data_IF_044205312441
#
_entry.id   IF_044205312441
#
_cell.length_a   1.000
_cell.length_b   1.000
_cell.length_c   1.000
_cell.angle_alpha   90.00
_cell.angle_beta   90.00
_cell.angle_gamma   90.00
#
_symmetry.space_group_name_H-M   'P 1'
#
loop_
_entity.id
_entity.type
_entity.pdbx_description
1 polymer ?
#
# COMPACT_ATOMS: atom_id res chain seq x y z
N UNK A 1 -18.02 0.20 17.02
CA UNK A 1 -16.87 1.21 16.12
C UNK A 1 -17.52 2.13 14.87
N UNK A 2 -17.35 3.29 14.93
CA UNK A 2 -18.01 4.01 13.64
C UNK A 2 -17.25 3.46 12.50
N UNK A 3 -17.60 3.90 11.15
CA UNK A 3 -17.55 3.75 9.65
C UNK A 3 -15.66 4.29 9.52
N UNK A 4 -16.12 6.05 10.05
CA UNK A 4 -14.87 6.70 10.03
C UNK A 4 -13.83 6.09 11.30
N UNK A 5 -13.99 5.69 12.29
CA UNK A 5 -12.74 4.62 12.68
C UNK A 5 -12.77 3.40 12.65
N UNK A 6 -13.09 2.58 11.80
CA UNK A 6 -12.92 1.70 10.77
C UNK A 6 -11.98 2.40 9.75
N UNK A 7 -11.66 3.07 8.83
CA UNK A 7 -10.79 3.26 8.10
C UNK A 7 -9.84 3.82 8.53
N UNK A 8 -9.81 4.50 9.84
CA UNK A 8 -8.59 5.05 9.95
C UNK A 8 -7.88 4.15 11.23
N UNK A 9 -8.54 2.84 11.82
CA UNK A 9 -7.88 1.98 12.07
C UNK A 9 -7.31 1.22 11.05
N UNK A 10 -7.91 0.61 10.16
CA UNK A 10 -6.90 0.34 8.84
C UNK A 10 -5.45 0.95 8.74
N UNK A 11 -6.37 2.01 8.26
CA UNK A 11 -4.75 3.10 8.15
C UNK A 11 -3.56 2.96 9.06
N UNK A 12 -3.92 3.30 9.97
CA UNK A 12 -2.64 3.14 10.91
C UNK A 12 -2.13 1.96 11.17
N UNK A 13 -3.27 0.97 10.73
CA UNK A 13 -2.07 -0.56 10.95
C UNK A 13 -1.36 -0.44 9.64
N UNK A 14 -2.10 0.04 8.79
CA UNK A 14 -1.17 -0.10 7.30
C UNK A 14 0.42 0.36 7.55
N UNK A 15 0.48 1.50 8.17
CA UNK A 15 1.27 2.16 8.67
C UNK A 15 2.37 1.74 9.53
N UNK A 16 1.74 1.20 10.36
CA UNK A 16 3.16 0.38 11.75
C UNK A 16 3.59 -0.88 10.90
N UNK A 17 2.53 -1.71 10.28
CA UNK A 17 2.75 -3.26 9.78
C UNK A 17 3.52 -3.32 8.07
N UNK A 18 3.37 -2.49 6.95
CA UNK A 18 3.04 -2.63 6.04
C UNK A 18 4.39 -1.31 5.82
N UNK A 19 4.20 0.00 5.65
CA UNK A 19 4.58 1.21 5.19
C UNK A 19 5.74 1.21 5.91
N UNK A 20 6.00 0.98 7.22
CA UNK A 20 7.86 0.68 7.83
C UNK A 20 8.55 -0.25 7.57
N UNK A 21 8.22 -1.48 6.66
CA UNK A 21 8.96 -2.44 6.16
C UNK A 21 9.45 -2.38 4.89
N UNK A 22 8.56 -1.06 3.77
CA UNK A 22 8.96 -0.82 2.52
C UNK A 22 9.53 0.47 2.19
N UNK A 23 11.11 0.56 1.82
CA UNK A 23 11.50 2.24 1.68
C UNK A 23 11.21 2.31 -0.58
N UNK A 24 11.00 3.20 -0.38
CA UNK A 24 10.56 3.45 -2.30
C UNK A 24 11.31 4.74 -2.57
N UNK A 25 11.68 4.83 -3.78
CA UNK A 25 11.80 6.13 -4.46
C UNK A 25 10.50 7.26 -4.02
N UNK A 26 11.20 8.62 -3.98
CA UNK A 26 10.77 9.61 -3.86
C UNK A 26 10.28 10.92 -5.04
N UNK A 27 9.39 10.72 -5.52
CA UNK A 27 9.34 11.28 -6.77
C UNK A 27 9.93 13.03 -6.98
N UNK A 28 10.81 13.50 -7.78
CA UNK A 28 11.09 14.31 -8.01
C UNK A 28 10.43 14.79 -9.86
N UNK A 29 9.50 16.08 -9.50
CA UNK A 29 9.00 16.62 -10.83
C UNK A 29 10.02 17.31 -11.67
N UNK A 30 11.49 17.70 -11.11
CA UNK A 30 11.86 18.69 -11.78
C UNK A 30 13.15 17.93 -12.48
N UNK A 31 13.22 16.81 -11.73
CA UNK A 31 14.11 15.77 -12.85
C UNK A 31 14.06 15.32 -14.43
N UNK A 32 14.53 16.30 -14.96
CA UNK A 32 14.22 16.19 -16.48
C UNK A 32 15.29 15.57 -16.80
N UNK A 33 16.44 14.94 -16.18
CA UNK A 33 17.95 14.78 -16.34
C UNK A 33 18.34 13.49 -16.55
N UNK A 34 18.79 13.17 -17.48
CA UNK A 34 19.60 11.20 -17.51
C UNK A 34 20.18 11.44 -15.93
N UNK A 35 20.68 11.68 -15.30
CA UNK A 35 21.18 11.64 -13.90
C UNK A 35 20.27 12.11 -12.58
N UNK A 36 19.80 11.76 -11.97
CA UNK A 36 19.00 11.66 -10.96
C UNK A 36 19.19 11.15 -9.53
N UNK A 37 19.77 12.09 -8.22
CA UNK A 37 20.13 11.38 -7.11
C UNK A 37 18.79 11.44 -6.65
N UNK A 38 18.12 9.97 -6.37
CA UNK A 38 17.12 9.26 -5.84
C UNK A 38 17.27 9.39 -4.41
N UNK A 39 16.04 9.67 -3.90
CA UNK A 39 15.98 9.73 -2.17
C UNK A 39 15.10 8.51 -2.05
N UNK A 40 15.26 7.46 -0.71
CA UNK A 40 14.76 6.57 -0.58
C UNK A 40 13.55 6.77 0.42
N UNK A 41 12.37 6.70 0.74
CA UNK A 41 10.99 7.36 1.74
C UNK A 41 10.59 5.75 2.09
N UNK A 42 9.74 5.98 3.30
CA UNK A 42 8.74 5.40 3.80
C UNK A 42 7.24 5.68 2.95
N UNK A 43 6.72 4.58 2.29
CA UNK A 43 5.49 5.08 1.95
C UNK A 43 4.14 5.72 2.96
N UNK A 44 3.42 6.67 3.29
CA UNK A 44 2.88 7.37 3.75
C UNK A 44 1.36 6.17 3.35
N UNK A 45 0.45 6.40 4.69
CA UNK A 45 -1.07 5.55 4.68
C UNK A 45 -1.49 6.64 4.61
N UNK A 46 -3.11 6.93 3.93
CA UNK A 46 -3.91 8.04 3.52
C UNK A 46 -5.48 7.29 3.97
N UNK A 47 -6.29 7.82 4.14
CA UNK A 47 -7.67 7.88 4.45
C UNK A 47 -8.71 8.00 3.00
N UNK A 48 -9.36 7.25 2.18
CA UNK A 48 -10.45 7.55 1.24
C UNK A 48 -9.78 8.28 0.14
N UNK A 49 -8.81 9.21 0.09
CA UNK A 49 -8.06 9.71 -1.02
C UNK A 49 -6.44 10.14 -0.46
N UNK A 50 -6.01 10.07 -2.02
CA UNK A 50 -4.37 10.93 -1.78
C UNK A 50 -4.37 11.96 -1.84
N UNK A 51 -3.61 12.91 -0.66
CA UNK A 51 -4.10 14.07 -1.09
C UNK A 51 -2.82 15.01 -1.94
N UNK A 52 -3.21 16.10 -2.35
CA UNK A 52 -2.62 17.35 -3.88
C UNK A 52 -1.49 17.74 -2.82
N UNK A 53 -0.24 17.64 -3.24
CA UNK A 53 1.30 18.38 -2.75
C UNK A 53 0.82 19.45 -2.19
N UNK A 54 0.24 20.31 -2.32
CA UNK A 54 -0.31 21.66 -1.65
C UNK A 54 -1.49 21.62 -0.75
N UNK A 55 -1.71 20.30 -0.12
CA UNK A 55 -2.51 19.57 1.11
C UNK A 55 -1.55 19.11 1.93
N UNK A 56 -0.27 18.78 1.76
CA UNK A 56 0.27 17.85 2.92
C UNK A 56 1.29 18.91 3.19
N UNK A 57 0.94 18.58 4.88
CA UNK A 57 2.73 19.00 5.62
C UNK A 57 4.02 18.38 4.41
N UNK A 58 4.97 19.55 4.64
CA UNK A 58 6.14 19.67 3.76
C UNK A 58 6.97 18.28 4.35
N UNK A 59 6.67 17.69 5.65
CA UNK A 59 7.54 16.16 5.51
C UNK A 59 7.28 15.27 5.00
N UNK A 60 5.77 15.47 4.70
CA UNK A 60 5.12 14.04 3.71
C UNK A 60 4.73 13.85 2.50
N UNK A 61 5.55 13.43 1.84
CA UNK A 61 5.09 12.84 0.32
C UNK A 61 3.58 12.32 0.44
N UNK A 62 3.10 12.34 -0.81
CA UNK A 62 1.93 12.09 -1.31
C UNK A 62 1.88 10.68 -1.93
N UNK A 63 3.31 10.39 -2.84
CA UNK A 63 3.74 9.78 -3.26
C UNK A 63 5.10 8.83 -2.97
N UNK A 64 5.95 8.07 -2.39
CA UNK A 64 4.67 6.51 -2.58
C UNK A 64 3.87 6.55 -1.22
N UNK A 65 2.63 5.70 -1.44
CA UNK A 65 1.61 5.90 -0.57
C UNK A 65 0.67 5.00 -0.85
N UNK A 66 -0.05 4.25 0.39
CA UNK A 66 -1.04 3.55 0.09
C UNK A 66 -2.41 4.01 0.97
N UNK A 67 -3.49 4.10 0.10
CA UNK A 67 -5.13 4.64 0.71
C UNK A 67 -5.99 3.61 0.48
N UNK A 68 -6.37 4.06 1.48
CA UNK A 68 -7.47 3.11 2.48
C UNK A 68 -9.37 3.83 1.44
N UNK A 69 -9.58 3.24 0.49
CA UNK A 69 -11.29 3.57 0.12
C UNK A 69 -12.24 2.31 0.52
N UNK A 70 -13.37 2.73 0.71
CA UNK A 70 -14.74 2.40 1.28
C UNK A 70 -15.18 1.71 -0.18
N UNK A 71 -15.44 0.74 -0.38
CA UNK A 71 -15.99 0.17 -1.40
C UNK A 71 -17.60 0.28 -1.72
N UNK A 72 -17.97 -0.47 -0.42
CA UNK A 72 -19.40 -0.87 0.27
C UNK A 72 -19.44 -1.23 1.61
N UNK A 73 -20.53 -1.36 2.39
CA UNK A 73 -21.05 -1.59 3.55
C UNK A 73 -22.21 -2.30 3.87
N UNK A 74 -22.80 -3.23 4.35
CA UNK A 74 -23.39 -3.40 4.88
C UNK A 74 -23.57 -3.98 6.57
N UNK A 75 -25.02 -3.70 6.91
CA UNK A 75 -25.05 -4.06 8.47
C UNK A 75 -25.93 -4.94 8.89
N UNK A 76 -25.84 -6.08 9.44
CA UNK A 76 -26.39 -7.31 10.05
C UNK A 76 -27.11 -6.94 11.19
N UNK A 77 -28.54 -6.04 11.58
CA UNK A 77 -28.70 -5.61 12.50
C UNK A 77 -29.21 -6.67 13.69
N UNK A 78 -29.63 -8.21 13.15
CA UNK A 78 -29.74 -9.05 14.13
C UNK A 78 -28.85 -10.07 14.92
N UNK A 79 -27.62 -9.53 13.91
CA UNK A 79 -26.21 -10.59 14.58
C UNK A 79 -25.61 -8.84 14.94
N UNK A 80 -25.54 -7.55 14.91
CA UNK A 80 -25.15 -7.06 15.80
C UNK A 80 -23.57 -6.69 15.39
N UNK A 81 -23.64 -7.07 13.32
CA UNK A 81 -22.42 -6.89 13.02
C UNK A 81 -22.55 -5.92 11.87
N UNK A 82 -21.43 -5.33 11.69
CA UNK A 82 -21.05 -4.44 10.16
C UNK A 82 -19.92 -5.74 9.67
N UNK A 83 -19.99 -5.39 7.75
CA UNK A 83 -18.83 -5.98 7.21
C UNK A 83 -18.96 -4.53 6.36
N UNK A 84 -17.57 -4.12 6.24
CA UNK A 84 -17.03 -3.14 5.03
C UNK A 84 -16.42 -4.24 4.14
N UNK A 85 -16.44 -3.51 2.69
CA UNK A 85 -15.09 -4.22 1.88
C UNK A 85 -14.36 -2.74 1.46
N UNK A 86 -13.35 -3.07 1.86
CA UNK A 86 -12.44 -1.69 1.28
C UNK A 86 -11.62 -2.08 0.15
N UNK A 87 -10.81 -1.01 -0.33
CA UNK A 87 -9.92 -1.45 -1.34
C UNK A 87 -8.49 -0.57 -0.59
N UNK A 88 -7.36 -1.12 -0.39
CA UNK A 88 -6.07 -0.48 -0.57
C UNK A 88 -5.95 0.24 -2.13
N UNK A 89 -5.07 1.08 -2.16
CA UNK A 89 -4.32 1.69 -3.33
C UNK A 89 -3.41 1.97 -3.07
N UNK A 90 -1.96 1.79 -4.52
CA UNK A 90 -0.85 1.33 -3.78
C UNK A 90 -0.21 2.28 -4.95
N UNK A 91 0.50 3.10 -4.67
CA UNK A 91 1.16 4.30 -5.44
C UNK A 91 2.80 4.44 -4.92
N UNK A 92 3.69 4.08 -6.06
CA UNK A 92 4.75 3.85 -6.54
C UNK A 92 5.49 5.03 -7.45
N UNK A 93 6.80 5.19 -7.67
CA UNK A 93 6.91 6.37 -8.63
C UNK A 93 8.34 5.76 -8.68
N UNK A 94 8.63 5.25 -10.09
CA UNK A 94 10.15 4.75 -10.60
C UNK A 94 10.08 5.42 -12.17
N UNK A 95 11.14 6.02 -12.62
CA UNK A 95 11.41 6.14 -13.86
C UNK A 95 12.06 5.16 -14.67
N UNK A 96 12.60 4.28 -13.88
CA UNK A 96 14.07 3.76 -14.31
C UNK A 96 14.84 3.23 -13.57
N UNK A 97 16.05 2.07 -13.30
CA UNK A 97 16.63 1.34 -12.93
C UNK A 97 17.68 2.30 -12.53
N UNK A 98 18.67 2.43 -11.13
CA UNK A 98 19.74 3.03 -11.05
C UNK A 98 20.54 1.91 -10.80
N UNK A 99 21.78 2.33 -11.07
CA UNK A 99 23.32 1.25 -10.85
C UNK A 99 23.12 0.17 -9.48
N UNK A 100 22.57 0.86 -8.46
CA UNK A 100 22.66 0.03 -7.06
C UNK A 100 21.66 -1.07 -7.13
N UNK A 101 20.88 -0.93 -8.23
CA UNK A 101 19.23 -1.64 -8.04
C UNK A 101 19.46 -2.92 -8.98
N UNK A 102 20.64 -3.26 -9.28
CA UNK A 102 21.16 -4.57 -10.12
C UNK A 102 22.09 -5.54 -9.10
N UNK A 103 21.68 -6.56 -8.52
CA UNK A 103 22.42 -7.72 -7.92
C UNK A 103 23.55 -7.79 -8.98
N UNK A 104 25.12 -7.40 -8.74
CA UNK A 104 25.93 -7.76 -9.75
C UNK A 104 25.91 -9.41 -9.99
N UNK A 105 26.32 -9.93 -11.28
CA UNK A 105 25.80 -11.05 -11.39
C UNK A 105 27.17 -12.07 -10.39
N UNK A 106 26.19 -13.24 -9.88
CA UNK A 106 27.20 -13.87 -8.86
C UNK A 106 28.06 -14.50 -9.75
N UNK A 107 29.51 -14.81 -9.55
CA UNK A 107 30.24 -15.45 -9.83
C UNK A 107 30.32 -16.77 -9.49
N UNK A 108 29.52 -18.09 -9.37
CA UNK A 108 29.23 -19.07 -9.37
C UNK A 108 29.74 -19.79 -8.31
N UNK A 109 28.60 -19.27 -7.33
CA UNK A 109 28.37 -20.01 -5.82
C UNK A 109 27.10 -19.88 -5.83
N UNK A 110 26.57 -21.05 -5.26
CA UNK A 110 25.17 -21.62 -4.47
C UNK A 110 24.30 -20.65 -3.86
N UNK A 111 23.00 -19.58 -4.24
CA UNK A 111 22.07 -19.30 -3.91
C UNK A 111 21.36 -19.33 -2.79
N UNK A 112 22.16 -19.38 -1.38
CA UNK A 112 21.58 -19.75 -0.12
C UNK A 112 21.19 -17.90 0.28
N UNK A 113 19.85 -17.49 -0.01
CA UNK A 113 19.42 -16.21 -0.13
C UNK A 113 18.97 -16.21 1.65
N UNK A 114 20.02 -15.77 2.51
CA UNK A 114 19.39 -15.53 4.18
C UNK A 114 18.51 -14.72 3.97
N UNK A 115 17.32 -15.52 4.55
CA UNK A 115 16.06 -15.69 5.47
C UNK A 115 15.60 -14.31 5.87
N UNK A 116 16.04 -13.52 5.80
CA UNK A 116 16.46 -12.13 6.38
C UNK A 116 16.21 -10.31 5.68
N UNK A 117 15.96 -10.55 4.81
CA UNK A 117 15.47 -8.97 4.89
C UNK A 117 13.95 -9.30 3.38
N UNK A 118 13.02 -9.17 3.93
CA UNK A 118 11.87 -9.79 3.99
C UNK A 118 11.81 -9.86 2.43
N UNK A 119 11.28 -10.68 1.32
CA UNK A 119 11.07 -10.93 0.42
C UNK A 119 9.90 -9.81 -0.63
N UNK A 120 10.19 -9.08 -1.58
CA UNK A 120 9.55 -7.93 -2.39
C UNK A 120 10.20 -6.72 -2.71
N UNK A 121 11.70 -6.28 -2.05
CA UNK A 121 11.84 -5.39 -2.58
C UNK A 121 13.55 -5.56 -3.18
N UNK A 122 14.34 -4.92 -4.38
CA UNK A 122 15.13 -5.11 -5.25
C UNK A 122 16.41 -4.60 -3.63
N UNK A 123 17.45 -4.63 -3.82
CA UNK A 123 17.81 -3.92 -2.70
C UNK A 123 18.79 -2.73 -3.44
N UNK A 124 18.00 -1.74 -2.72
CA UNK A 124 18.32 0.06 -3.83
C UNK A 124 19.50 0.37 -2.80
N UNK A 125 20.45 -0.37 -3.33
CA UNK A 125 21.72 0.39 -2.13
C UNK A 125 21.71 1.62 -2.30
N UNK A 126 22.20 2.60 -1.13
CA UNK A 126 21.51 4.26 -1.36
C UNK A 126 22.74 4.76 -2.09
N UNK A 127 22.85 5.62 -3.28
CA UNK A 127 23.57 6.94 -3.11
C UNK A 127 24.71 6.34 -3.74
N UNK A 128 25.09 5.53 -5.17
CA UNK A 128 25.71 5.29 -5.82
C UNK A 128 25.76 6.09 -7.03
N UNK A 129 26.37 7.27 -8.28
CA UNK A 129 26.63 7.28 -9.13
C UNK A 129 26.55 6.36 -9.79
N UNK A 130 25.66 5.38 -9.91
CA UNK A 130 25.52 4.37 -11.23
C UNK A 130 24.68 4.97 -12.08
N UNK A 131 25.18 5.02 -13.94
CA UNK A 131 24.32 4.62 -14.77
C UNK A 131 23.03 4.59 -14.87
N UNK A 132 21.99 5.53 -14.55
CA UNK A 132 20.57 5.55 -14.72
C UNK A 132 20.64 5.03 -16.19
N UNK A 133 19.25 3.98 -16.13
CA UNK A 133 18.81 3.76 -17.27
C UNK A 133 16.89 3.49 -17.42
N UNK A 134 16.59 4.64 -18.04
CA UNK A 134 14.99 4.71 -18.05
C UNK A 134 14.49 3.66 -18.40
N UNK A 135 13.82 2.84 -17.99
CA UNK A 135 12.95 1.96 -18.73
C UNK A 135 11.55 2.09 -17.95
N UNK A 136 10.58 0.96 -18.66
CA UNK A 136 9.15 0.72 -17.72
C UNK A 136 9.01 -0.01 -16.89
N UNK A 137 10.12 -0.55 -16.26
CA UNK A 137 9.62 -1.45 -14.94
C UNK A 137 9.70 -1.15 -13.64
N UNK A 138 9.41 -0.04 -13.57
CA UNK A 138 8.81 0.71 -12.52
C UNK A 138 7.52 -0.08 -11.57
N UNK A 139 6.59 -0.99 -12.42
CA UNK A 139 6.08 -1.45 -12.28
C UNK A 139 6.11 -2.58 -10.95
N UNK A 140 7.07 -2.94 -11.12
CA UNK A 140 8.02 -3.79 -10.51
C UNK A 140 7.45 -3.13 -8.38
N UNK A 141 8.32 -2.43 -8.16
CA UNK A 141 8.34 -1.54 -6.74
C UNK A 141 6.64 -1.45 -6.20
N UNK A 142 5.20 -1.41 -7.30
CA UNK A 142 4.16 -1.24 -7.03
C UNK A 142 3.87 -2.66 -6.65
N UNK A 143 3.90 -3.75 -7.37
CA UNK A 143 4.04 -5.04 -6.68
C UNK A 143 4.46 -5.78 -5.98
N UNK A 144 5.89 -5.34 -5.75
CA UNK A 144 6.40 -5.59 -4.44
C UNK A 144 6.20 -4.91 -3.40
N UNK A 145 5.83 -3.52 -2.99
CA UNK A 145 4.77 -3.14 -2.01
C UNK A 145 3.54 -3.39 -1.53
N UNK A 146 2.62 -4.00 -2.48
CA UNK A 146 1.39 -5.16 -2.76
C UNK A 146 2.11 -6.22 -2.02
N UNK A 147 2.64 -7.21 -2.43
CA UNK A 147 3.11 -8.20 -2.20
C UNK A 147 3.48 -8.48 -0.88
N UNK A 148 3.88 -7.32 0.22
CA UNK A 148 4.64 -7.17 1.21
C UNK A 148 3.09 -6.50 2.38
N UNK A 149 2.29 -5.93 1.50
CA UNK A 149 0.82 -5.89 2.44
C UNK A 149 0.03 -7.33 2.30
N UNK A 150 -0.01 -7.79 1.09
CA UNK A 150 -0.61 -9.05 1.44
C UNK A 150 -0.33 -10.13 2.24
N UNK A 151 0.83 -10.62 2.25
CA UNK A 151 1.65 -11.06 3.24
C UNK A 151 1.14 -10.56 5.02
N UNK A 152 1.28 -9.89 5.04
CA UNK A 152 0.95 -9.05 6.30
C UNK A 152 -0.34 -9.39 6.85
N UNK A 153 -1.54 -8.93 5.50
CA UNK A 153 -2.82 -9.15 5.46
C UNK A 153 -3.60 -10.49 5.46
N UNK A 154 -2.52 -11.45 4.77
CA UNK A 154 -3.06 -12.78 5.08
C UNK A 154 -2.52 -13.36 6.34
N UNK A 155 -1.54 -13.08 6.63
CA UNK A 155 -1.31 -13.31 8.49
C UNK A 155 -1.51 -12.64 9.63
N UNK A 156 -2.26 -11.50 9.66
CA UNK A 156 -3.48 -10.85 10.22
C UNK A 156 -4.52 -11.73 10.74
N UNK A 157 -5.04 -11.53 11.71
CA UNK A 157 -6.76 -11.98 11.75
C UNK A 157 -7.16 -10.77 11.94
N UNK A 158 -6.85 -9.63 12.78
CA UNK A 158 -7.42 -8.17 12.76
C UNK A 158 -6.74 -7.20 12.44
N UNK A 159 -7.55 -6.22 12.14
CA UNK A 159 -6.87 -5.04 11.82
C UNK A 159 -7.48 -4.08 12.72
N UNK A 160 -6.27 -4.21 14.12
CA UNK A 160 -7.17 -3.11 14.78
C UNK A 160 -8.18 -3.45 16.01
N UNK A 161 -9.09 -4.54 15.60
CA UNK A 161 -10.34 -4.96 16.05
C UNK A 161 -11.39 -5.25 15.40
N UNK A 162 -10.62 -4.77 13.84
CA UNK A 162 -11.60 -5.36 13.18
C UNK A 162 -11.06 -6.85 12.56
N UNK A 163 -11.76 -7.87 12.47
CA UNK A 163 -11.92 -8.98 11.67
C UNK A 163 -11.84 -8.66 10.15
N UNK A 164 -10.35 -9.57 9.92
CA UNK A 164 -10.65 -9.98 8.33
C UNK A 164 -11.46 -10.87 7.46
N UNK A 165 -12.31 -10.63 6.78
CA UNK A 165 -13.56 -11.68 6.64
C UNK A 165 -12.55 -12.99 5.41
N UNK A 166 -11.29 -13.31 5.99
CA UNK A 166 -10.47 -13.80 4.83
C UNK A 166 -11.39 -15.59 4.06
N UNK A 167 -12.81 -15.61 4.42
CA UNK A 167 -13.64 -16.43 3.68
C UNK A 167 -14.31 -16.33 2.87
N UNK A 168 -13.61 -14.65 2.73
CA UNK A 168 -14.64 -14.03 1.48
C UNK A 168 -13.47 -14.22 0.36
N UNK A 169 -12.49 -14.68 0.51
CA UNK A 169 -10.96 -13.88 0.46
C UNK A 169 -10.91 -12.79 -0.04
N UNK A 170 -9.34 -12.12 -0.62
CA UNK A 170 -8.64 -11.30 -0.81
C UNK A 170 -8.58 -11.31 -2.78
N UNK A 171 -8.82 -10.29 -2.93
CA UNK A 171 -8.21 -9.35 -4.62
C UNK A 171 -7.42 -9.03 -4.94
N UNK A 172 -6.52 -8.77 -5.53
CA UNK A 172 -5.92 -7.79 -6.11
C UNK A 172 -5.51 -7.06 -7.76
N UNK A 173 -5.38 -6.34 -8.19
CA UNK A 173 -4.86 -6.01 -9.60
C UNK A 173 -4.18 -4.99 -9.89
N UNK A 174 -4.01 -4.51 -10.67
CA UNK A 174 -3.18 -3.15 -11.59
C UNK A 174 -4.75 -2.38 -11.54
N UNK A 175 -4.28 -0.93 -11.31
CA UNK A 175 -5.47 0.10 -11.54
C UNK A 175 -5.60 0.07 -13.01
N UNK A 176 -7.19 -0.07 -13.59
CA UNK A 176 -7.73 0.21 -14.74
C UNK A 176 -8.45 1.28 -14.95
N UNK A 177 -8.60 2.06 -15.73
CA UNK A 177 -9.37 3.42 -15.90
C UNK A 177 -9.54 3.01 -18.37
N UNK A 178 -10.89 2.37 -17.89
CA UNK A 178 -11.75 2.17 -19.51
C UNK A 178 -11.16 0.91 -19.87
N UNK A 179 -11.29 0.03 -19.26
CA UNK A 179 -10.38 -1.63 -19.45
C UNK A 179 -8.91 -1.44 -19.55
N UNK A 180 -8.37 -0.58 -19.71
CA UNK A 180 -7.14 -0.26 -20.07
C UNK A 180 -6.40 -0.19 -18.43
N UNK A 181 -4.92 -0.54 -18.14
CA UNK A 181 -4.38 -0.18 -17.60
C UNK A 181 -3.80 1.39 -17.19
N UNK A 182 -3.87 2.12 -16.19
CA UNK A 182 -3.69 3.09 -16.46
C UNK A 182 -2.22 3.40 -16.79
N UNK A 183 -1.82 4.36 -17.60
CA UNK A 183 -0.26 4.88 -18.25
C UNK A 183 -0.07 5.77 -17.65
N UNK A 184 0.63 6.29 -16.51
CA UNK A 184 0.89 7.91 -15.81
C UNK A 184 2.25 7.41 -15.69
N UNK A 185 3.09 6.54 -16.51
CA UNK A 185 4.38 6.63 -16.52
C UNK A 185 5.35 8.29 -15.89
N UNK A 186 6.15 8.29 -14.84
CA UNK A 186 6.83 6.72 -14.69
C UNK A 186 5.84 6.61 -13.10
N UNK A 187 4.45 6.36 -12.92
CA UNK A 187 3.77 6.51 -11.92
C UNK A 187 2.84 5.06 -11.90
N UNK A 188 3.13 4.43 -11.04
CA UNK A 188 2.34 2.85 -11.07
C UNK A 188 1.64 2.42 -10.14
N UNK A 189 0.68 2.53 -10.16
CA UNK A 189 -0.66 2.20 -9.07
C UNK A 189 -0.92 0.51 -9.49
N UNK A 190 -1.65 0.10 -7.86
CA UNK A 190 -2.23 -1.13 -8.19
C UNK A 190 -3.13 -1.77 -7.07
N UNK A 191 -3.93 -2.57 -6.87
CA UNK A 191 -5.08 -2.34 -5.33
C UNK A 191 -5.29 -3.61 -4.73
N UNK A 192 -5.32 -3.88 -3.84
CA UNK A 192 -5.61 -4.95 -3.06
C UNK A 192 -7.93 -4.81 -2.43
N UNK A 193 -8.45 -5.80 -2.57
CA UNK A 193 -9.67 -5.39 -1.85
C UNK A 193 -10.03 -6.57 -1.46
N UNK A 194 -10.56 -6.46 -0.21
CA UNK A 194 -11.07 -7.37 1.21
C UNK A 194 -12.13 -6.94 1.60
N UNK A 195 -12.25 -8.04 2.81
CA UNK A 195 -13.88 -7.21 3.44
C UNK A 195 -13.11 -7.55 4.98
N UNK A 196 -13.68 -6.43 5.78
CA UNK A 196 -13.57 -6.60 7.19
C UNK A 196 -14.88 -6.38 8.24
N UNK A 197 -14.99 -7.33 9.07
CA UNK A 197 -16.23 -7.01 10.26
C UNK A 197 -15.80 -6.60 11.45
N UNK A 198 -17.16 -5.68 11.98
CA UNK A 198 -16.94 -5.11 13.43
C UNK A 198 -18.07 -5.13 14.05
N UNK A 199 -18.52 -4.76 15.37
CA UNK A 199 -19.41 -4.65 16.05
C UNK A 199 -20.45 -3.29 16.15
N UNK A 200 -21.43 -3.57 16.11
CA UNK A 200 -22.43 -2.39 15.39
C UNK A 200 -22.29 -2.08 16.93
N UNK A 201 -22.48 -0.44 17.30
CA UNK A 201 -22.57 -0.12 18.82
C UNK A 201 -23.80 1.32 18.77
N UNK A 202 -24.44 1.44 17.03
CA UNK A 202 -25.50 2.56 17.44
C UNK A 202 -26.62 1.87 18.18
N UNK A 203 -26.68 2.54 19.48
CA UNK A 203 -28.05 2.13 19.74
C UNK A 203 -29.44 2.81 19.31
N UNK A 204 -30.20 2.13 18.88
CA UNK A 204 -31.14 2.10 18.12
C UNK A 204 -32.06 3.03 19.64
N UNK A 205 -32.67 4.48 19.59
CA UNK A 205 -33.50 5.16 20.50
C UNK A 205 -34.52 3.85 20.95
N UNK A 206 -35.27 2.85 19.98
CA UNK A 206 -35.89 2.31 20.53
C UNK A 206 -36.05 1.04 21.66
N UNK A 207 -34.73 0.72 22.31
CA UNK A 207 -34.53 0.29 22.94
C UNK A 207 -33.44 -0.06 24.50
N UNK A 208 -34.02 1.76 24.35
CA UNK A 208 -33.77 2.22 25.55
C UNK A 208 -34.55 1.84 27.04
N UNK A 209 -35.57 1.72 26.80
CA UNK A 209 -36.57 1.31 27.42
C UNK A 209 -36.84 0.08 28.73
N UNK A 210 -35.75 -1.22 27.98
CA UNK A 210 -35.79 -2.19 27.74
C UNK A 210 -34.92 -3.02 28.78
N UNK A 211 -34.02 -2.28 29.01
CA UNK A 211 -32.47 -2.35 30.29
C UNK A 211 -32.79 -1.86 31.32
#
# INVERSE_FOLDING_TARGET
MTIVQSIETIRDWLEANVCSLVELKLPDDNAAAETYPYKLVKPAAFSLFVPGKDRLPQSVAPIPSVCVQLLEGSDSLLESKGRLRVRLVFSAWNPGQHGPDTLPPASGVDIHVEPAKAAGSLPHSGAGAGSFTRNADGWRDAWSFVDVALRELENAEYLGGLRIAKEEGIAFGPLTEQDAVVDYYPYWFAWISFSVQYGIARNPKQYRDLL
#
